data_IF_175304181647
#
_entry.id   IF_175304181647
#
_cell.length_a   1.000
_cell.length_b   1.000
_cell.length_c   1.000
_cell.angle_alpha   90.00
_cell.angle_beta   90.00
_cell.angle_gamma   90.00
#
_symmetry.space_group_name_H-M   'P 1'
#
loop_
_entity.id
_entity.type
_entity.pdbx_description
1 polymer ?
#
# COMPACT_ATOMS: atom_id res chain seq x y z
N UNK A 1 -5.26 -3.07 1.07
CA UNK A 1 -4.43 -1.90 0.96
C UNK A 1 -3.78 -2.27 2.73
N UNK A 2 -2.77 -2.77 2.68
CA UNK A 2 -1.62 -3.14 4.00
C UNK A 2 -0.18 -2.23 3.99
N UNK A 3 -0.09 -1.49 5.22
CA UNK A 3 1.37 -1.15 5.60
C UNK A 3 2.00 -2.02 5.33
N UNK A 4 3.35 -2.37 4.81
CA UNK A 4 4.60 -3.29 5.45
C UNK A 4 5.45 -2.29 5.89
N UNK A 5 5.83 -2.38 7.11
CA UNK A 5 6.94 -1.26 7.90
C UNK A 5 7.96 -2.32 8.93
N UNK A 6 8.58 -1.36 9.22
CA UNK A 6 9.88 -1.90 10.14
C UNK A 6 11.23 -2.48 9.11
N UNK A 7 10.90 -1.95 7.64
CA UNK A 7 11.98 -2.45 6.85
C UNK A 7 13.23 -1.42 7.15
N UNK A 8 14.45 -2.70 6.54
CA UNK A 8 15.54 -1.21 7.02
C UNK A 8 15.71 -0.39 5.93
N UNK A 9 16.21 0.68 6.11
CA UNK A 9 16.04 1.83 5.43
C UNK A 9 17.01 1.54 3.67
N UNK A 10 15.96 2.23 3.08
CA UNK A 10 16.51 1.60 1.79
C UNK A 10 16.46 3.02 0.36
N UNK A 11 17.90 3.11 -0.31
CA UNK A 11 17.66 3.98 -1.56
C UNK A 11 18.00 5.24 -0.37
N UNK A 12 18.52 6.27 -1.76
CA UNK A 12 18.57 7.25 -1.24
C UNK A 12 17.63 8.68 -0.22
N UNK A 13 16.58 7.62 -0.38
CA UNK A 13 15.38 8.63 0.37
C UNK A 13 15.03 7.98 1.77
N UNK A 14 15.70 7.07 2.51
CA UNK A 14 15.85 5.91 2.81
C UNK A 14 14.70 5.67 3.72
N UNK A 15 14.05 5.43 2.70
CA UNK A 15 12.33 4.87 2.52
C UNK A 15 12.46 3.46 3.63
N UNK A 16 11.43 3.08 4.58
CA UNK A 16 11.01 2.26 5.62
C UNK A 16 10.42 1.64 5.73
N UNK A 17 9.20 1.47 4.96
CA UNK A 17 8.03 1.01 4.37
C UNK A 17 7.21 0.95 3.12
N UNK A 18 6.34 0.16 3.10
CA UNK A 18 5.47 -0.11 1.30
C UNK A 18 4.24 0.29 1.99
N UNK A 19 3.39 0.93 0.89
CA UNK A 19 2.12 0.90 1.51
C UNK A 19 2.07 -0.15 0.12
N UNK A 20 1.30 -1.01 0.28
CA UNK A 20 1.08 -2.38 -1.06
C UNK A 20 -0.42 -2.18 -1.16
N UNK A 21 -0.62 -2.34 -2.62
CA UNK A 21 -2.03 -2.10 -2.94
C UNK A 21 -2.39 -3.24 -3.96
N UNK A 22 -3.41 -4.23 -3.92
CA UNK A 22 -3.30 -5.02 -4.46
C UNK A 22 -4.90 -4.75 -5.31
N UNK A 23 -5.00 -4.55 -6.77
CA UNK A 23 -6.15 -4.69 -7.04
C UNK A 23 -6.96 -6.17 -7.52
N UNK A 24 -8.48 -6.31 -7.27
CA UNK A 24 -9.02 -7.73 -7.07
C UNK A 24 -9.21 -8.03 -8.79
N UNK A 25 -9.68 -6.84 -9.31
CA UNK A 25 -9.50 -7.07 -11.02
C UNK A 25 -8.40 -7.00 -11.73
N UNK A 26 -7.77 -6.28 -11.75
CA UNK A 26 -6.45 -6.48 -12.77
C UNK A 26 -5.41 -7.51 -12.23
N UNK A 27 -5.22 -8.03 -11.06
CA UNK A 27 -4.49 -9.08 -10.36
C UNK A 27 -2.94 -8.25 -10.22
N UNK A 28 -2.90 -7.25 -10.34
CA UNK A 28 -1.43 -6.54 -10.40
C UNK A 28 -1.79 -5.81 -8.51
N UNK A 29 -0.31 -6.30 -7.57
CA UNK A 29 0.25 -5.40 -6.91
C UNK A 29 0.93 -4.31 -7.35
N UNK A 30 0.65 -3.16 -6.46
CA UNK A 30 1.41 -2.06 -6.29
C UNK A 30 2.18 -2.05 -5.45
N UNK A 31 3.10 -1.30 -5.53
CA UNK A 31 4.35 -1.49 -3.96
C UNK A 31 4.53 0.18 -4.06
N UNK A 32 4.43 0.88 -3.15
CA UNK A 32 4.76 2.34 -3.32
C UNK A 32 5.44 2.53 -1.89
N UNK A 33 6.63 2.97 -2.64
CA UNK A 33 7.93 3.37 -1.45
C UNK A 33 7.44 4.11 -0.24
N UNK A 34 7.62 4.46 0.79
CA UNK A 34 7.18 5.45 2.17
C UNK A 34 7.90 5.42 3.24
N UNK A 35 7.65 5.95 4.00
CA UNK A 35 8.19 6.12 5.78
C UNK A 35 7.17 5.46 6.65
N UNK A 36 7.44 4.78 7.93
CA UNK A 36 6.43 4.07 8.71
C UNK A 36 5.74 5.37 9.04
N UNK A 37 6.38 6.51 9.24
CA UNK A 37 5.46 7.74 10.03
C UNK A 37 5.01 8.57 8.88
N UNK A 38 4.71 8.15 7.59
CA UNK A 38 4.11 9.20 6.95
C UNK A 38 2.59 9.35 7.09
N UNK A 39 2.02 10.64 7.26
CA UNK A 39 0.89 10.51 7.27
C UNK A 39 -0.47 9.85 6.24
N UNK A 40 -1.28 10.26 6.59
CA UNK A 40 -3.06 9.71 6.20
C UNK A 40 -2.82 10.23 4.82
N UNK A 41 -2.56 11.55 4.80
CA UNK A 41 -2.50 12.72 3.76
C UNK A 41 -1.29 12.65 2.63
N UNK A 42 -0.33 12.17 3.48
CA UNK A 42 0.43 11.88 2.47
C UNK A 42 0.93 10.43 1.52
N UNK A 43 0.03 9.55 2.29
CA UNK A 43 -0.44 7.93 1.77
C UNK A 43 -1.55 8.80 0.31
N UNK A 44 -2.29 9.03 0.87
CA UNK A 44 -3.19 9.53 -0.15
C UNK A 44 -2.83 10.42 -1.30
N UNK A 45 -1.72 11.36 -1.22
CA UNK A 45 -1.73 12.41 -2.58
C UNK A 45 -0.23 11.31 -3.17
N UNK A 46 0.04 9.79 -2.21
CA UNK A 46 1.19 9.11 -3.08
C UNK A 46 0.19 7.98 -4.07
N UNK A 47 -1.35 7.83 -3.32
CA UNK A 47 -2.11 7.21 -4.15
C UNK A 47 -2.59 8.06 -5.47
N UNK A 48 -2.89 9.00 -5.33
CA UNK A 48 -3.35 9.41 -6.30
C UNK A 48 -2.53 10.19 -7.36
N UNK A 49 -0.99 10.39 -6.91
CA UNK A 49 0.19 10.67 -7.98
C UNK A 49 0.36 9.44 -8.57
N UNK A 50 0.08 7.98 -7.55
CA UNK A 50 1.09 7.13 -8.08
C UNK A 50 0.10 5.70 -9.67
N UNK A 51 -1.24 5.81 -8.94
CA UNK A 51 -2.13 4.88 -8.71
C UNK A 51 -3.15 5.37 -9.83
N UNK A 52 -3.97 6.91 -9.42
CA UNK A 52 -5.46 6.78 -9.82
C UNK A 52 -4.65 7.61 -11.80
N UNK A 53 -3.61 7.67 -11.58
CA UNK A 53 -2.70 8.33 -12.81
C UNK A 53 -2.42 7.02 -13.58
N UNK A 54 -2.89 6.05 -13.34
CA UNK A 54 -2.38 4.44 -14.08
C UNK A 54 -3.31 3.82 -14.28
N UNK A 55 -4.83 3.98 -14.09
CA UNK A 55 -5.39 2.86 -14.07
C UNK A 55 -6.56 3.23 -14.15
N UNK A 56 -7.72 3.60 -13.19
CA UNK A 56 -9.25 3.51 -12.90
C UNK A 56 -9.33 4.52 -11.69
N UNK A 57 -10.13 5.32 -11.64
CA UNK A 57 -11.07 5.46 -10.34
C UNK A 57 -11.26 3.92 -9.78
N UNK A 58 -10.93 4.14 -8.73
CA UNK A 58 -11.16 2.81 -7.53
C UNK A 58 -12.45 3.22 -6.91
N UNK A 59 -13.63 2.17 -7.55
CA UNK A 59 -15.05 2.61 -7.01
C UNK A 59 -15.32 1.79 -5.18
N UNK A 60 -13.98 1.24 -4.71
CA UNK A 60 -14.08 0.25 -3.61
C UNK A 60 -13.09 0.41 -3.18
N UNK A 61 -12.52 0.54 -1.87
CA UNK A 61 -11.57 0.29 -1.57
C UNK A 61 -11.40 -0.56 -0.28
N UNK A 62 -10.91 -1.43 0.03
CA UNK A 62 -11.14 -2.27 1.24
C UNK A 62 -9.44 -2.07 2.29
N UNK A 63 -9.64 -1.72 2.94
CA UNK A 63 -8.13 -1.81 4.22
C UNK A 63 -8.39 -2.38 5.14
N UNK A 64 -7.34 -2.49 6.38
CA UNK A 64 -7.45 -2.83 7.41
C UNK A 64 -7.58 -1.17 8.44
N UNK A 65 -7.99 -1.61 10.01
CA UNK A 65 -8.27 -0.76 10.89
C UNK A 65 -7.33 0.07 11.26
N UNK A 66 -6.21 0.03 10.41
CA UNK A 66 -4.96 1.41 11.10
C UNK A 66 -5.28 2.90 11.11
N UNK A 67 -5.25 3.51 12.20
CA UNK A 67 -5.60 4.64 12.39
C UNK A 67 -5.60 5.46 11.44
N UNK A 68 -4.33 5.44 10.73
CA UNK A 68 -4.63 6.09 9.24
C UNK A 68 -5.47 6.14 8.22
N UNK A 69 -6.03 4.70 7.91
CA UNK A 69 -7.06 4.76 7.50
C UNK A 69 -8.58 5.01 8.20
N UNK A 70 -8.39 5.04 9.35
CA UNK A 70 -10.13 5.51 9.66
C UNK A 70 -9.63 6.81 9.96
N UNK A 71 -8.85 7.92 9.87
CA UNK A 71 -8.96 9.23 9.88
C UNK A 71 -9.46 10.20 9.02
N UNK A 72 -10.34 10.97 9.73
CA UNK A 72 -11.08 11.99 8.84
C UNK A 72 -10.92 12.80 7.81
N UNK A 73 -9.55 12.80 7.80
CA UNK A 73 -8.80 13.38 6.41
C UNK A 73 -8.89 12.45 5.44
N UNK A 74 -8.41 11.56 5.57
CA UNK A 74 -8.74 10.18 4.80
C UNK A 74 -10.04 9.58 3.78
N UNK A 75 -11.03 9.84 5.18
CA UNK A 75 -12.41 9.26 4.64
C UNK A 75 -12.89 10.36 3.55
N UNK A 76 -12.57 12.57 4.14
CA UNK A 76 -13.10 12.88 3.17
C UNK A 76 -12.18 12.87 2.12
N UNK A 77 -11.09 12.49 1.78
CA UNK A 77 -10.18 12.31 0.31
C UNK A 77 -11.42 11.38 0.00
N UNK A 78 -11.32 10.13 0.65
CA UNK A 78 -12.13 9.21 -0.47
C UNK A 78 -13.52 9.82 -0.64
N UNK A 79 -14.30 10.66 -0.03
CA UNK A 79 -15.54 11.19 -0.50
C UNK A 79 -15.78 12.26 -1.84
N UNK A 80 -14.47 12.76 -1.80
CA UNK A 80 -13.96 13.42 -2.75
C UNK A 80 -14.17 12.95 -4.31
N UNK A 81 -13.36 11.86 -4.06
CA UNK A 81 -12.83 10.62 -5.22
C UNK A 81 -14.39 10.32 -5.80
N UNK A 82 -15.32 10.01 -4.77
CA UNK A 82 -16.66 9.31 -5.23
C UNK A 82 -16.15 7.90 -4.99
N UNK A 83 -14.92 7.30 -4.01
CA UNK A 83 -14.64 6.08 -3.88
C UNK A 83 -15.29 5.42 -2.30
N UNK A 84 -15.53 4.17 -1.98
CA UNK A 84 -16.76 3.92 -1.15
C UNK A 84 -15.36 2.94 -0.48
N UNK A 85 -15.02 3.59 0.93
CA UNK A 85 -14.17 3.03 1.55
C UNK A 85 -15.25 2.04 2.43
N UNK A 86 -14.36 1.13 2.88
CA UNK A 86 -14.89 -0.47 3.91
C UNK A 86 -13.62 -0.83 4.05
N UNK A 87 -13.83 -1.10 5.39
CA UNK A 87 -12.61 -1.95 6.20
C UNK A 87 -13.07 -2.90 6.72
N UNK A 88 -11.73 -4.30 6.61
CA UNK A 88 -11.74 -5.47 6.75
C UNK A 88 -12.39 -5.70 8.27
N UNK A 89 -12.87 -6.70 8.53
CA UNK A 89 -12.99 -7.57 9.95
C UNK A 89 -12.15 -8.68 9.82
N UNK A 90 -11.92 -8.38 11.58
CA UNK A 90 -10.82 -9.37 11.68
C UNK A 90 -10.68 -10.59 11.61
N UNK A 91 -11.71 -11.54 11.21
CA UNK A 91 -12.16 -12.53 10.98
C UNK A 91 -13.41 -13.17 9.60
N UNK A 92 -13.46 -12.48 8.67
CA UNK A 92 -14.24 -13.39 7.78
C UNK A 92 -14.12 -13.10 6.30
N UNK A 93 -12.86 -14.25 6.11
CA UNK A 93 -12.56 -14.23 4.76
C UNK A 93 -13.35 -15.00 3.65
N UNK A 94 -14.58 -14.54 3.12
CA UNK A 94 -15.46 -14.62 2.65
C UNK A 94 -15.58 -14.23 0.77
N UNK A 95 -14.94 -13.50 0.96
CA UNK A 95 -14.76 -12.12 -0.46
C UNK A 95 -13.45 -11.74 -0.40
N UNK A 96 -12.77 -11.45 0.61
CA UNK A 96 -11.06 -10.93 0.81
C UNK A 96 -10.17 -11.57 0.94
N UNK A 97 -10.60 -12.94 1.09
CA UNK A 97 -9.08 -13.73 1.66
C UNK A 97 -8.36 -14.07 0.45
N UNK A 98 -8.70 -13.44 -0.83
CA UNK A 98 -7.64 -13.86 -1.80
C UNK A 98 -6.78 -12.28 -1.55
N UNK A 99 -7.32 -11.07 -1.92
CA UNK A 99 -6.65 -9.89 -1.42
C UNK A 99 -5.67 -9.81 -0.47
N UNK A 100 -6.22 -10.70 0.98
CA UNK A 100 -5.76 -10.45 1.97
C UNK A 100 -4.78 -11.32 2.13
N UNK A 101 -4.40 -12.69 1.26
CA UNK A 101 -3.81 -14.24 1.06
C UNK A 101 -2.71 -12.89 0.33
N UNK A 102 -2.58 -12.65 -0.54
CA UNK A 102 -1.64 -11.89 -1.65
C UNK A 102 -1.19 -11.10 -0.80
N UNK A 103 -1.88 -10.27 -0.31
CA UNK A 103 -0.91 -9.14 0.68
C UNK A 103 -0.15 -9.79 1.43
N UNK A 104 -0.23 -10.46 2.52
CA UNK A 104 0.42 -11.67 3.10
C UNK A 104 1.46 -12.15 2.49
N UNK A 105 1.07 -12.59 1.47
CA UNK A 105 2.48 -13.06 0.80
C UNK A 105 3.53 -12.52 -0.05
N UNK A 106 2.71 -10.94 -0.17
CA UNK A 106 3.70 -10.61 -0.72
C UNK A 106 4.48 -9.24 0.05
N UNK A 107 4.23 -9.01 1.44
CA UNK A 107 4.49 -8.85 2.72
C UNK A 107 5.77 -9.82 3.18
N UNK A 108 5.53 -11.25 3.17
CA UNK A 108 6.79 -12.43 3.75
C UNK A 108 7.60 -12.13 2.30
N UNK A 109 7.41 -11.98 0.92
CA UNK A 109 8.36 -11.84 -0.27
C UNK A 109 9.42 -10.68 0.23
N UNK A 110 8.74 -9.38 0.43
CA UNK A 110 9.42 -8.15 0.37
C UNK A 110 10.55 -8.37 2.20
N UNK A 111 9.90 -8.77 3.37
CA UNK A 111 10.22 -9.32 4.32
C UNK A 111 11.70 -10.13 4.66
N UNK A 112 11.34 -10.95 3.25
CA UNK A 112 12.49 -12.14 3.02
C UNK A 112 13.65 -11.06 2.06
N UNK A 113 13.12 -10.76 1.00
CA UNK A 113 14.19 -9.37 0.24
C UNK A 113 15.35 -8.79 1.08
N UNK A 114 14.25 -8.42 1.73
CA UNK A 114 15.36 -7.37 3.11
C UNK A 114 16.21 -7.92 3.42
N UNK A 115 15.89 -8.87 3.91
CA UNK A 115 17.27 -9.91 5.51
C UNK A 115 18.03 -10.61 4.52
N UNK A 116 17.82 -10.86 2.98
CA UNK A 116 19.06 -11.44 2.01
C UNK A 116 20.02 -9.77 1.50
N UNK A 117 19.38 -8.47 2.32
CA UNK A 117 20.41 -7.60 1.88
C UNK A 117 20.39 -7.35 0.54
N UNK A 118 19.51 -7.49 -0.29
CA UNK A 118 19.09 -7.13 -1.61
C UNK A 118 18.45 -5.42 -1.59
N UNK A 119 19.02 -4.54 -2.31
CA UNK A 119 18.46 -2.91 -2.10
C UNK A 119 17.62 -2.80 -2.94
N UNK A 120 16.63 -2.19 -2.64
CA UNK A 120 15.16 -1.78 -3.69
C UNK A 120 15.49 -0.88 -4.93
N UNK A 121 15.65 -1.47 -5.64
CA UNK A 121 15.46 -1.01 -7.12
C UNK A 121 14.30 -0.25 -7.15
N UNK A 122 13.95 0.77 -7.95
CA UNK A 122 13.03 1.63 -8.08
C UNK A 122 12.18 1.11 -9.41
N UNK A 123 10.92 1.30 -9.85
CA UNK A 123 10.20 0.54 -11.32
C UNK A 123 10.78 0.19 -12.29
N UNK A 124 11.85 1.13 -12.77
CA UNK A 124 13.03 0.73 -13.48
C UNK A 124 14.13 0.12 -13.11
N UNK A 125 14.38 -0.67 -12.25
CA UNK A 125 15.60 -1.71 -11.73
C UNK A 125 16.25 -0.49 -11.76
N UNK A 126 16.38 0.47 -11.12
CA UNK A 126 17.51 1.56 -11.17
C UNK A 126 18.35 1.61 -9.02
N UNK A 127 19.37 1.37 -8.73
CA UNK A 127 19.50 1.54 -7.48
C UNK A 127 20.20 3.29 -7.81
N UNK A 128 19.44 4.53 -7.28
CA UNK A 128 20.06 5.17 -7.28
C UNK A 128 21.58 5.55 -6.30
N UNK A 129 22.40 5.85 -6.82
CA UNK A 129 23.78 6.87 -6.08
C UNK A 129 23.92 8.08 -5.99
#
# INVERSE_FOLDING_TARGET
>A
MHWVTGLPPGGDNSYNAFLVIFDRFIKTPVFLQCHKDDTAMYAALLICNRVVSLTVIFTKIISDRDTKFTSAQWTNLHQLFGTKLSFSTAYHPQTDGLAEKMIQTLEDMVRRVCADGLEFKDFYGFTHY
#
